data_IF_768360715558
#
_entry.id   IF_768360715558
#
_cell.length_a   1.000
_cell.length_b   1.000
_cell.length_c   1.000
_cell.angle_alpha   90.00
_cell.angle_beta   90.00
_cell.angle_gamma   90.00
#
_symmetry.space_group_name_H-M   'P 1'
#
loop_
_entity.id
_entity.type
_entity.pdbx_description
1 polymer ?
#
# COMPACT_ATOMS: atom_id res chain seq x y z
N UNK A 1 9.69 6.94 34.12
CA UNK A 1 10.13 6.28 32.63
C UNK A 1 8.66 6.36 31.70
N UNK A 2 9.15 7.55 31.21
CA UNK A 2 8.00 7.12 30.20
C UNK A 2 8.19 6.03 28.90
N UNK A 3 7.87 5.76 29.09
CA UNK A 3 6.70 4.37 28.03
C UNK A 3 6.86 5.07 26.64
N UNK A 4 7.97 5.21 25.58
CA UNK A 4 7.81 5.59 25.00
C UNK A 4 7.10 4.49 23.75
N UNK A 5 6.09 4.84 23.09
CA UNK A 5 5.07 4.24 22.77
C UNK A 5 6.03 3.76 21.37
N UNK A 6 6.17 2.27 20.77
CA UNK A 6 6.50 2.02 19.76
C UNK A 6 5.67 2.38 18.64
N UNK A 7 6.31 2.82 17.56
CA UNK A 7 5.44 3.78 16.47
C UNK A 7 5.83 1.97 15.47
N UNK A 8 3.97 2.09 14.82
CA UNK A 8 4.40 1.22 13.71
C UNK A 8 4.77 1.76 12.31
N UNK A 9 5.44 0.68 11.35
CA UNK A 9 5.51 1.54 10.63
C UNK A 9 5.34 1.06 9.33
N UNK A 10 4.76 1.37 7.98
CA UNK A 10 4.20 1.49 7.08
C UNK A 10 5.27 -0.47 6.62
N UNK A 11 6.02 -0.26 6.63
CA UNK A 11 6.78 -1.55 6.26
C UNK A 11 6.53 -2.85 6.81
N UNK A 12 6.21 -2.33 8.41
CA UNK A 12 5.70 -3.56 8.90
C UNK A 12 4.78 -4.70 8.51
N UNK A 13 3.54 -2.95 8.25
CA UNK A 13 2.43 -3.99 8.14
C UNK A 13 1.54 -4.04 6.21
N UNK A 14 2.68 -3.31 5.87
CA UNK A 14 2.08 -3.44 4.42
C UNK A 14 2.14 -4.74 3.15
N UNK A 15 1.80 -5.25 2.69
CA UNK A 15 1.25 -6.49 2.07
C UNK A 15 1.48 -5.55 0.53
N UNK A 16 1.69 -5.93 0.16
CA UNK A 16 2.55 -6.35 -1.44
C UNK A 16 1.14 -6.90 -2.57
N UNK A 17 0.63 -6.58 -3.70
CA UNK A 17 -0.67 -7.12 -4.34
C UNK A 17 -0.43 -8.04 -5.25
N UNK A 18 1.15 -8.30 -5.31
CA UNK A 18 1.53 -9.21 -6.38
C UNK A 18 1.40 -10.58 -5.56
N UNK A 19 0.62 -11.80 -6.44
CA UNK A 19 0.68 -13.61 -5.80
C UNK A 19 2.35 -13.70 -5.76
N UNK A 20 3.30 -13.71 -6.61
CA UNK A 20 4.23 -13.85 -6.76
C UNK A 20 5.49 -12.58 -7.30
N UNK A 21 6.48 -13.14 -6.67
CA UNK A 21 7.61 -11.62 -7.14
C UNK A 21 9.22 -12.63 -7.29
N UNK A 22 10.03 -12.18 -7.39
CA UNK A 22 11.61 -12.41 -7.69
C UNK A 22 12.13 -12.49 -6.77
N UNK A 23 12.93 -13.04 -5.82
CA UNK A 23 13.75 -12.71 -4.82
C UNK A 23 15.03 -13.23 -5.04
N UNK A 24 15.87 -12.44 -5.25
CA UNK A 24 17.49 -12.52 -5.17
C UNK A 24 18.09 -12.66 -3.60
N UNK A 25 18.89 -14.19 -3.63
CA UNK A 25 19.42 -15.06 -2.80
C UNK A 25 20.81 -13.79 -2.66
N UNK A 26 21.50 -14.48 -1.63
CA UNK A 26 23.03 -13.64 -0.99
C UNK A 26 24.13 -14.20 -2.09
N UNK A 27 23.63 -15.78 -2.27
CA UNK A 27 24.68 -16.42 -3.18
C UNK A 27 24.73 -15.78 -5.19
N UNK A 28 23.54 -14.77 -5.34
CA UNK A 28 23.27 -14.37 -6.75
C UNK A 28 22.33 -15.06 -7.12
N UNK A 29 21.74 -16.47 -6.58
CA UNK A 29 20.74 -16.55 -7.57
C UNK A 29 18.92 -16.58 -7.33
N UNK A 30 18.37 -16.50 -8.34
CA UNK A 30 17.09 -15.50 -8.14
C UNK A 30 15.83 -17.04 -8.35
N UNK A 31 15.00 -16.59 -7.42
CA UNK A 31 13.49 -17.37 -7.35
C UNK A 31 12.75 -16.71 -7.71
N UNK A 32 11.27 -17.62 -7.93
CA UNK A 32 10.06 -17.40 -7.73
C UNK A 32 9.05 -17.38 -6.38
N UNK A 33 9.45 -16.57 -5.63
CA UNK A 33 8.46 -16.39 -4.29
C UNK A 33 6.97 -16.29 -4.32
N UNK A 34 5.80 -16.88 -3.49
CA UNK A 34 4.75 -16.98 -3.48
C UNK A 34 4.67 -15.23 -2.48
N UNK A 35 4.25 -14.08 -2.75
CA UNK A 35 3.68 -13.36 -1.45
C UNK A 35 2.38 -13.99 -0.39
N UNK A 36 2.85 -13.84 0.44
CA UNK A 36 2.16 -14.08 1.73
C UNK A 36 0.81 -12.70 1.67
N UNK A 37 -0.72 -13.35 1.43
CA UNK A 37 -1.49 -12.47 1.51
C UNK A 37 -2.24 -12.37 3.12
N UNK A 38 -1.23 -12.79 3.97
CA UNK A 38 -1.67 -12.41 5.43
C UNK A 38 -1.34 -11.41 6.14
N UNK A 39 -2.04 -10.93 7.24
CA UNK A 39 -2.21 -9.80 7.92
C UNK A 39 -0.66 -10.21 9.11
N UNK A 40 0.14 -9.39 8.93
CA UNK A 40 1.29 -9.56 10.23
C UNK A 40 0.58 -8.67 10.90
N UNK A 41 0.53 -9.48 12.20
CA UNK A 41 0.41 -8.69 13.41
C UNK A 41 1.27 -7.62 14.25
N UNK A 42 0.93 -6.52 14.09
CA UNK A 42 1.67 -5.06 14.44
C UNK A 42 1.67 -4.87 15.88
N UNK A 43 0.77 -5.72 16.76
CA UNK A 43 0.80 -5.48 18.28
C UNK A 43 -0.73 -4.80 18.67
N UNK A 44 -1.26 -3.87 17.56
CA UNK A 44 -2.27 -3.42 17.41
C UNK A 44 -3.60 -3.66 16.67
N UNK A 45 -4.81 -4.19 17.60
CA UNK A 45 -5.95 -4.75 16.45
C UNK A 45 -6.79 -3.62 15.52
N UNK A 46 -6.54 -2.77 16.00
CA UNK A 46 -7.07 -1.30 15.75
C UNK A 46 -6.45 -1.01 14.07
N UNK A 47 -4.62 -1.10 13.94
CA UNK A 47 -3.91 -1.42 13.01
C UNK A 47 -4.43 -2.47 12.30
N UNK A 48 -4.39 -3.39 12.84
CA UNK A 48 -4.03 -5.03 12.27
C UNK A 48 -5.94 -4.65 11.60
N UNK A 49 -6.58 -4.48 11.75
CA UNK A 49 -8.61 -4.28 11.41
C UNK A 49 -8.41 -3.36 9.99
N UNK A 50 -7.70 -2.22 9.90
CA UNK A 50 -7.30 -1.16 9.10
C UNK A 50 -6.17 -1.74 8.12
N UNK A 51 -5.33 -2.05 8.44
CA UNK A 51 -5.10 -2.74 7.07
C UNK A 51 -5.74 -4.01 6.49
N UNK A 52 -6.46 -5.14 7.17
CA UNK A 52 -6.96 -5.83 6.77
C UNK A 52 -8.26 -4.66 5.66
N UNK A 53 -8.94 -3.93 6.14
CA UNK A 53 -9.87 -3.29 5.24
C UNK A 53 -8.52 -2.44 4.16
N UNK A 54 -7.65 -1.95 3.80
CA UNK A 54 -6.90 -1.22 3.05
C UNK A 54 -6.22 -2.18 2.09
N UNK A 55 -6.19 -3.50 2.73
CA UNK A 55 -5.54 -4.60 1.58
C UNK A 55 -6.60 -5.23 0.99
N UNK A 56 -7.87 -5.81 1.76
CA UNK A 56 -8.38 -7.09 1.01
C UNK A 56 -9.73 -6.58 0.20
N UNK A 57 -10.23 -5.12 1.27
CA UNK A 57 -11.48 -4.34 0.16
C UNK A 57 -10.85 -2.78 -0.34
N UNK A 58 -9.77 -2.80 -0.82
CA UNK A 58 -9.44 -1.32 -1.24
C UNK A 58 -9.69 0.03 -1.32
N UNK A 59 -10.56 -0.07 0.35
CA UNK A 59 -11.05 1.42 0.71
C UNK A 59 -9.92 2.43 1.83
N UNK A 60 -9.78 3.49 1.13
CA UNK A 60 -8.19 4.54 1.40
C UNK A 60 -9.32 5.98 2.13
N UNK A 61 -10.19 5.54 2.58
CA UNK A 61 -11.51 7.17 2.83
C UNK A 61 -11.05 6.74 4.26
N UNK A 62 -10.57 7.82 5.07
CA UNK A 62 -10.85 7.61 6.38
C UNK A 62 -12.52 7.44 7.14
N UNK A 63 -13.44 8.41 6.26
CA UNK A 63 -14.67 8.22 7.04
C UNK A 63 -15.57 6.52 6.03
N UNK A 64 -15.16 6.18 5.18
CA UNK A 64 -15.08 4.12 5.40
C UNK A 64 -14.87 3.62 5.73
N UNK A 65 -13.54 3.48 5.72
CA UNK A 65 -12.73 2.85 6.79
C UNK A 65 -13.08 2.85 8.15
N UNK A 66 -14.00 3.89 8.61
CA UNK A 66 -14.02 4.09 10.68
C UNK A 66 -16.09 3.54 10.06
N UNK A 67 -16.92 4.00 9.02
CA UNK A 67 -17.80 2.85 8.71
C UNK A 67 -17.53 1.49 8.71
N UNK A 68 -16.95 0.74 8.06
CA UNK A 68 -16.32 -0.38 8.24
C UNK A 68 -16.41 -1.11 9.47
N UNK A 69 -15.36 -0.43 10.04
CA UNK A 69 -15.28 -0.94 11.48
C UNK A 69 -15.81 -0.39 12.52
N UNK A 70 -16.73 0.30 12.37
CA UNK A 70 -18.37 0.81 13.24
C UNK A 70 -17.61 1.54 14.38
N UNK A 71 -16.63 2.37 14.08
CA UNK A 71 -15.86 3.38 15.04
C UNK A 71 -16.36 4.58 14.80
N UNK A 72 -15.75 5.53 15.27
CA UNK A 72 -16.05 7.46 14.88
C UNK A 72 -14.38 7.46 14.02
N UNK A 73 -15.33 8.43 13.08
CA UNK A 73 -13.38 8.74 12.37
C UNK A 73 -12.38 9.56 12.94
N UNK A 74 -13.02 10.20 13.93
CA UNK A 74 -12.10 11.22 14.41
C UNK A 74 -10.99 10.47 15.34
N UNK A 75 -11.86 9.63 16.32
CA UNK A 75 -11.53 8.79 17.05
C UNK A 75 -10.49 7.84 16.59
N UNK A 76 -10.77 6.98 15.46
CA UNK A 76 -10.09 6.08 14.67
C UNK A 76 -8.60 7.33 14.24
N UNK A 77 -8.91 7.94 13.19
CA UNK A 77 -7.73 9.03 13.33
C UNK A 77 -6.63 9.57 14.21
N UNK A 78 -7.06 9.90 15.41
CA UNK A 78 -6.54 9.96 16.71
C UNK A 78 -5.43 8.86 16.79
N UNK A 79 -6.06 7.69 17.20
CA UNK A 79 -5.88 6.06 17.58
C UNK A 79 -4.59 6.06 16.33
N UNK A 80 -5.06 6.42 15.30
CA UNK A 80 -3.89 5.58 13.94
C UNK A 80 -2.70 7.03 13.89
N UNK A 81 -3.01 7.93 14.63
CA UNK A 81 -2.00 9.02 15.01
C UNK A 81 -0.68 8.61 15.74
N UNK A 82 -1.07 8.13 16.89
CA UNK A 82 -0.96 8.07 18.24
C UNK A 82 0.01 6.31 17.34
N UNK A 83 0.06 5.66 17.23
CA UNK A 83 -0.08 4.15 16.54
C UNK A 83 1.22 4.50 15.29
N UNK A 84 0.95 5.25 14.99
CA UNK A 84 1.95 5.75 12.98
C UNK A 84 3.11 7.04 13.82
N UNK A 85 2.43 7.87 14.37
CA UNK A 85 3.41 9.17 14.24
C UNK A 85 3.32 9.82 12.98
N UNK A 86 1.86 9.87 12.40
CA UNK A 86 1.66 10.54 11.42
C UNK A 86 0.32 10.62 11.30
N UNK A 87 -0.75 11.92 10.61
CA UNK A 87 -2.00 12.00 10.47
C UNK A 87 -2.52 10.37 9.44
N UNK A 88 -3.84 10.36 10.02
CA UNK A 88 -3.87 8.63 9.03
C UNK A 88 -4.11 9.13 7.85
N UNK A 89 -4.72 10.17 7.25
CA UNK A 89 -4.52 10.40 5.74
C UNK A 89 -3.24 10.25 5.51
N UNK A 90 -2.31 10.35 5.85
CA UNK A 90 -1.09 11.01 5.24
C UNK A 90 -0.83 8.99 5.38
N UNK A 91 -0.91 7.96 5.92
CA UNK A 91 -0.51 6.95 6.58
C UNK A 91 -1.63 6.22 5.02
N UNK A 92 -2.89 6.58 5.15
CA UNK A 92 -3.75 5.88 4.24
C UNK A 92 -3.10 6.04 2.81
N UNK A 93 -2.70 7.41 2.41
CA UNK A 93 -2.27 7.58 1.04
C UNK A 93 -0.74 7.00 0.66
N UNK A 94 0.50 7.17 1.67
CA UNK A 94 1.57 6.27 1.65
C UNK A 94 0.82 4.88 1.06
N UNK A 95 0.48 4.21 1.71
CA UNK A 95 -0.13 2.95 1.59
C UNK A 95 -0.40 2.81 -0.09
N UNK A 96 -1.69 3.55 0.21
CA UNK A 96 -2.18 3.54 -1.63
C UNK A 96 -0.92 3.73 -2.63
N UNK A 97 -0.56 4.39 -2.24
CA UNK A 97 0.64 5.26 -3.28
C UNK A 97 1.87 3.82 -3.85
N UNK A 98 2.06 3.36 -2.42
CA UNK A 98 2.92 2.10 -2.56
C UNK A 98 2.26 0.98 -3.47
N UNK A 99 0.86 0.50 -3.56
CA UNK A 99 0.51 -0.16 -4.13
C UNK A 99 0.25 0.35 -5.45
N UNK A 100 0.36 1.56 -6.12
CA UNK A 100 0.01 1.92 -7.18
C UNK A 100 1.48 1.68 -8.31
N UNK A 101 2.91 2.14 -7.21
CA UNK A 101 4.32 1.77 -7.16
C UNK A 101 4.37 0.25 -7.73
N UNK A 102 4.35 -0.46 -7.41
CA UNK A 102 4.55 -2.12 -7.08
C UNK A 102 3.62 -2.32 -8.22
N UNK A 103 1.90 -2.03 -8.93
CA UNK A 103 1.38 -2.20 -10.13
C UNK A 103 2.10 -1.22 -11.37
N UNK A 104 2.51 -0.63 -11.45
CA UNK A 104 3.09 0.64 -11.78
C UNK A 104 4.34 -0.11 -12.58
N UNK A 105 5.59 -0.91 -11.39
CA UNK A 105 6.70 -1.29 -11.78
C UNK A 105 6.60 -2.96 -12.34
N UNK A 106 5.51 -3.58 -11.79
CA UNK A 106 5.43 -5.21 -11.91
C UNK A 106 4.39 -5.63 -12.75
N UNK A 107 3.34 -5.08 -13.15
CA UNK A 107 2.29 -5.32 -13.92
C UNK A 107 2.44 -4.83 -15.64
N UNK A 108 1.18 -4.91 -16.48
CA UNK A 108 0.92 -4.38 -17.40
C UNK A 108 -0.72 -4.11 -17.49
N UNK A 109 -1.21 -3.53 -15.74
CA UNK A 109 -2.33 -3.03 -15.72
C UNK A 109 -2.31 -1.35 -16.21
N UNK A 110 -3.46 -1.12 -16.94
CA UNK A 110 -3.42 0.03 -17.24
C UNK A 110 -3.57 1.63 -16.15
N UNK A 111 -3.58 2.57 -16.45
CA UNK A 111 -3.96 3.18 -15.76
C UNK A 111 -4.93 4.24 -14.90
N UNK A 112 -6.06 3.43 -15.63
CA UNK A 112 -7.50 3.11 -15.15
C UNK A 112 -7.39 2.05 -14.41
N UNK A 113 -7.32 0.99 -15.00
CA UNK A 113 -7.36 -0.67 -14.06
C UNK A 113 -6.40 -0.08 -12.44
N UNK A 114 -5.57 0.24 -12.05
CA UNK A 114 -4.51 0.75 -11.44
C UNK A 114 -5.62 1.57 -10.40
N UNK A 115 -6.07 2.68 -11.24
CA UNK A 115 -6.81 3.94 -10.60
C UNK A 115 -8.19 3.18 -9.51
N UNK A 116 -8.87 2.18 -10.30
CA UNK A 116 -9.76 1.43 -9.71
C UNK A 116 -9.54 0.51 -8.70
N UNK A 117 -8.57 -0.07 -8.78
CA UNK A 117 -8.14 -0.88 -7.94
C UNK A 117 -7.35 -0.05 -6.90
N UNK A 118 -6.78 0.96 -6.36
CA UNK A 118 -6.50 1.54 -5.16
C UNK A 118 -7.04 2.72 -5.05
N UNK A 119 -9.00 2.50 -4.88
CA UNK A 119 -9.63 3.54 -4.68
C UNK A 119 -9.52 4.97 -5.04
N UNK A 120 -9.09 5.32 -6.36
CA UNK A 120 -9.26 6.44 -7.25
C UNK A 120 -10.28 6.96 -7.51
N UNK A 121 -10.65 7.77 -7.56
CA UNK A 121 -11.80 8.48 -8.70
C UNK A 121 -11.84 8.17 -10.02
N UNK A 122 -10.96 8.36 -10.24
CA UNK A 122 -10.39 8.06 -12.05
C UNK A 122 -8.84 8.62 -12.14
N UNK A 123 -8.46 7.92 -13.30
CA UNK A 123 -6.93 7.97 -13.62
C UNK A 123 -6.28 9.31 -13.64
N UNK A 124 -7.28 10.65 -13.61
CA UNK A 124 -6.51 11.95 -13.37
C UNK A 124 -6.25 11.93 -12.09
N UNK A 125 -7.32 11.82 -11.42
CA UNK A 125 -7.47 11.51 -9.84
C UNK A 125 -6.15 10.85 -9.15
N UNK A 126 -6.02 9.79 -9.74
CA UNK A 126 -4.29 8.70 -9.63
C UNK A 126 -3.19 9.79 -10.17
N UNK A 127 -3.55 10.41 -11.32
CA UNK A 127 -2.04 10.91 -11.99
C UNK A 127 -1.58 12.10 -10.89
N UNK A 128 -3.04 12.75 -10.82
CA UNK A 128 -2.77 13.82 -9.89
C UNK A 128 -1.69 13.90 -8.92
N UNK A 129 -2.70 12.88 -8.11
CA UNK A 129 -1.71 12.71 -6.43
C UNK A 129 -0.40 11.87 -6.73
N UNK A 130 -0.54 11.09 -7.25
CA UNK A 130 1.16 10.63 -7.63
C UNK A 130 1.94 11.14 -7.89
N UNK A 131 1.54 12.30 -9.24
CA UNK A 131 2.78 13.25 -9.38
C UNK A 131 2.98 14.03 -8.60
N UNK A 132 2.44 14.41 -7.46
CA UNK A 132 2.14 15.05 -6.49
C UNK A 132 3.41 15.02 -5.94
N UNK A 133 3.33 13.49 -5.08
CA UNK A 133 3.68 12.93 -3.89
C UNK A 133 4.72 12.27 -4.38
N UNK A 134 5.20 11.88 -5.42
CA UNK A 134 6.39 11.15 -6.14
C UNK A 134 6.89 11.90 -6.52
N UNK A 135 7.20 12.70 -7.65
CA UNK A 135 7.57 13.83 -8.34
C UNK A 135 7.85 13.85 -9.66
N UNK A 136 7.01 12.74 -10.09
CA UNK A 136 6.96 12.26 -11.76
C UNK A 136 5.43 11.84 -11.89
N UNK A 137 4.90 11.57 -13.31
CA UNK A 137 3.92 11.10 -13.43
C UNK A 137 3.85 9.53 -13.72
N UNK A 138 2.50 8.99 -13.93
CA UNK A 138 2.78 7.26 -13.48
C UNK A 138 3.30 6.45 -14.66
N UNK A 139 2.80 6.98 -15.84
CA UNK A 139 3.56 6.55 -16.88
C UNK A 139 5.30 6.65 -17.15
N UNK A 140 5.89 7.87 -16.29
CA UNK A 140 7.20 8.23 -16.25
C UNK A 140 7.99 7.21 -15.76
N UNK A 141 6.97 6.95 -14.07
CA UNK A 141 7.60 6.35 -13.40
C UNK A 141 7.44 4.09 -13.72
N UNK A 142 6.77 4.19 -14.25
CA UNK A 142 6.11 2.79 -15.15
C UNK A 142 7.58 2.12 -16.19
N UNK A 143 8.00 3.79 -17.31
CA UNK A 143 9.25 3.27 -17.53
C UNK A 143 10.25 3.24 -16.97
N UNK A 144 10.54 4.10 -15.95
CA UNK A 144 12.09 4.06 -15.24
C UNK A 144 11.92 2.75 -14.33
N UNK A 145 11.24 2.34 -13.67
CA UNK A 145 11.09 1.58 -12.83
C UNK A 145 10.53 -0.11 -12.89
N UNK A 146 9.81 -0.08 -14.39
CA UNK A 146 9.57 -1.52 -15.13
C UNK A 146 10.61 -2.21 -14.85
N UNK A 147 10.33 -3.76 -14.44
CA UNK A 147 11.39 -4.60 -14.09
C UNK A 147 11.38 -5.19 -15.66
N UNK A 148 12.88 -5.49 -16.25
CA UNK A 148 12.68 -5.93 -17.50
C UNK A 148 12.37 -8.37 -17.11
N UNK A 149 11.61 -8.25 -18.33
CA UNK A 149 10.61 -9.55 -18.28
C UNK A 149 9.93 -9.56 -16.81
N UNK A 150 8.87 -8.38 -16.47
CA UNK A 150 8.36 -8.58 -15.44
C UNK A 150 6.96 -9.48 -15.43
N UNK A 151 6.64 -9.77 -17.01
CA UNK A 151 5.57 -10.91 -16.76
C UNK A 151 6.32 -12.05 -16.14
N UNK A 152 7.45 -12.42 -16.30
CA UNK A 152 8.15 -13.72 -16.11
C UNK A 152 8.12 -13.94 -14.37
N UNK A 153 8.68 -12.59 -14.11
CA UNK A 153 9.26 -12.54 -12.57
C UNK A 153 7.67 -12.36 -11.74
N UNK A 154 6.94 -11.51 -11.78
CA UNK A 154 5.64 -11.14 -10.86
C UNK A 154 4.38 -12.19 -11.58
N UNK A 155 3.32 -12.05 -10.77
CA UNK A 155 2.45 -12.54 -11.02
C UNK A 155 1.48 -11.85 -9.95
N UNK A 156 0.14 -11.23 -11.17
CA UNK A 156 -0.64 -10.59 -9.85
C UNK A 156 -2.59 -10.78 -9.86
#
# INVERSE_FOLDING_TARGET
MEEILRKITIDEVYISPLKRRRVRWEDGSEIMEEVPHAIRPSGSMIMDAVVQILFFRRVFQINNVARILGVDPVKLAGAMQILTGMPMLDFLNIFRLRLVQEYLACTDLSLSQIAECCDFSSQSSLSHVFTKEIGCSPAAYRRSHRYRDFRFWYEW
#
